data_IF_673245869968
#
_entry.id   IF_673245869968
#
_cell.length_a   1.000
_cell.length_b   1.000
_cell.length_c   1.000
_cell.angle_alpha   90.00
_cell.angle_beta   90.00
_cell.angle_gamma   90.00
#
_symmetry.space_group_name_H-M   'P 1'
#
loop_
_entity.id
_entity.type
_entity.pdbx_description
1 polymer ?
#
# COMPACT_ATOMS: atom_id res chain seq x y z
N UNK A 1 19.40 -4.36 -43.99
CA UNK A 1 19.51 -3.65 -42.87
C UNK A 1 20.67 -4.98 -42.21
N UNK A 2 21.75 -4.77 -42.66
CA UNK A 2 22.48 -6.43 -42.64
C UNK A 2 23.68 -5.62 -42.62
N UNK A 3 24.69 -6.16 -42.07
CA UNK A 3 25.90 -6.47 -41.37
C UNK A 3 26.30 -5.98 -40.00
N UNK A 4 25.59 -4.89 -39.46
CA UNK A 4 25.95 -3.96 -38.21
C UNK A 4 25.35 -4.78 -37.13
N UNK A 5 24.41 -5.96 -37.32
CA UNK A 5 23.95 -6.99 -36.09
C UNK A 5 25.09 -8.12 -35.93
N UNK A 6 25.56 -8.36 -36.96
CA UNK A 6 26.58 -9.33 -36.80
C UNK A 6 27.97 -9.56 -36.10
N UNK A 7 28.22 -7.88 -35.94
CA UNK A 7 29.34 -7.28 -35.21
C UNK A 7 29.07 -7.21 -33.73
N UNK A 8 27.88 -7.40 -33.24
CA UNK A 8 27.68 -7.52 -32.36
C UNK A 8 27.36 -8.36 -31.39
N UNK A 9 27.51 -9.97 -31.95
CA UNK A 9 27.66 -10.66 -31.15
C UNK A 9 28.79 -11.95 -31.74
N UNK A 10 30.07 -11.20 -31.92
CA UNK A 10 31.01 -12.17 -32.16
C UNK A 10 31.94 -12.19 -30.88
N UNK A 11 31.68 -11.96 -29.56
CA UNK A 11 32.42 -11.83 -28.32
C UNK A 11 31.42 -12.58 -27.22
N UNK A 12 30.09 -12.70 -27.83
CA UNK A 12 29.27 -13.99 -26.71
C UNK A 12 29.71 -15.29 -26.67
N UNK A 13 31.03 -15.80 -25.87
CA UNK A 13 31.04 -17.12 -25.41
C UNK A 13 29.74 -17.56 -25.67
N UNK A 14 29.04 -18.66 -25.63
CA UNK A 14 27.92 -19.45 -25.74
C UNK A 14 29.17 -20.66 -24.14
N UNK A 15 28.41 -20.16 -23.01
CA UNK A 15 29.43 -21.27 -21.85
C UNK A 15 27.84 -22.17 -22.19
N UNK A 16 28.22 -23.36 -22.77
CA UNK A 16 27.08 -24.59 -22.20
C UNK A 16 27.66 -24.78 -20.60
N UNK A 17 26.58 -24.58 -20.16
CA UNK A 17 26.31 -25.27 -18.10
C UNK A 17 25.17 -25.84 -18.56
N UNK A 18 25.38 -27.57 -18.55
CA UNK A 18 23.87 -28.46 -18.35
C UNK A 18 23.48 -28.62 -16.88
N UNK A 19 23.36 -27.19 -16.59
CA UNK A 19 22.51 -27.10 -15.09
C UNK A 19 22.12 -26.14 -15.00
N UNK A 20 21.11 -26.15 -16.00
CA UNK A 20 20.11 -24.93 -15.75
C UNK A 20 18.70 -25.01 -15.14
N UNK A 21 19.03 -25.50 -13.86
CA UNK A 21 17.76 -25.57 -13.02
C UNK A 21 16.64 -24.27 -13.63
N UNK A 22 15.54 -25.19 -13.93
CA UNK A 22 14.17 -24.86 -14.18
C UNK A 22 13.30 -24.02 -13.37
N UNK A 23 13.51 -22.58 -13.50
CA UNK A 23 12.43 -21.74 -12.81
C UNK A 23 10.89 -22.03 -13.30
N UNK A 24 9.97 -22.30 -12.79
CA UNK A 24 8.58 -22.03 -12.84
C UNK A 24 7.76 -21.07 -12.15
N UNK A 25 6.92 -20.31 -12.76
CA UNK A 25 6.39 -19.13 -12.52
C UNK A 25 4.71 -19.70 -12.64
N UNK A 26 4.08 -19.94 -11.39
CA UNK A 26 2.35 -19.78 -11.42
C UNK A 26 1.49 -19.21 -10.87
N UNK A 27 1.30 -18.11 -11.49
CA UNK A 27 -0.03 -17.42 -11.07
C UNK A 27 -1.14 -17.92 -10.62
N UNK A 28 -1.16 -18.06 -9.64
CA UNK A 28 -2.67 -18.14 -9.40
C UNK A 28 -3.52 -16.97 -8.37
N UNK A 29 -4.61 -16.42 -9.43
CA UNK A 29 -5.67 -15.80 -9.01
C UNK A 29 -6.80 -16.38 -7.98
N UNK A 30 -7.34 -15.17 -6.77
CA UNK A 30 -8.16 -15.97 -6.73
C UNK A 30 -9.25 -16.19 -7.40
N UNK A 31 -9.48 -17.46 -7.59
CA UNK A 31 -10.60 -18.28 -8.34
C UNK A 31 -11.51 -18.67 -7.27
N UNK A 32 -11.63 -18.86 -5.85
CA UNK A 32 -12.42 -19.14 -4.95
C UNK A 32 -13.91 -18.22 -4.79
N UNK A 33 -13.99 -17.22 -5.18
CA UNK A 33 -15.13 -16.32 -4.82
C UNK A 33 -15.93 -16.08 -6.19
N UNK A 34 -15.37 -16.82 -7.29
CA UNK A 34 -16.04 -16.31 -8.16
C UNK A 34 -17.05 -17.40 -8.96
N UNK A 35 -16.93 -18.38 -8.14
CA UNK A 35 -17.13 -19.65 -8.88
C UNK A 35 -18.75 -20.17 -8.24
N UNK A 36 -19.33 -19.80 -7.01
CA UNK A 36 -19.78 -20.17 -6.00
C UNK A 36 -21.52 -19.36 -6.84
N UNK A 37 -21.39 -18.20 -7.22
CA UNK A 37 -22.70 -17.64 -7.74
C UNK A 37 -23.46 -16.96 -8.92
N UNK A 38 -22.63 -17.81 -9.72
CA UNK A 38 -22.99 -17.49 -11.34
C UNK A 38 -23.35 -18.93 -11.90
N UNK A 39 -24.81 -18.85 -12.71
CA UNK A 39 -25.51 -20.12 -13.35
C UNK A 39 -25.31 -19.37 -14.52
N UNK A 40 -24.57 -18.25 -15.06
CA UNK A 40 -24.37 -17.66 -16.17
C UNK A 40 -23.59 -17.59 -16.89
N UNK A 41 -23.36 -18.21 -18.63
CA UNK A 41 -22.05 -18.64 -19.00
C UNK A 41 -21.07 -17.62 -19.82
N UNK A 42 -20.88 -16.83 -18.83
CA UNK A 42 -19.86 -15.31 -19.46
C UNK A 42 -19.10 -15.22 -17.94
N UNK A 43 -17.64 -16.60 -18.51
CA UNK A 43 -16.82 -16.25 -17.68
C UNK A 43 -15.86 -14.89 -17.79
N UNK A 44 -15.68 -14.03 -16.49
CA UNK A 44 -15.19 -12.90 -16.67
C UNK A 44 -13.53 -13.39 -17.27
N UNK A 45 -12.75 -12.06 -18.44
CA UNK A 45 -11.69 -12.00 -18.58
C UNK A 45 -10.71 -13.20 -18.34
N UNK A 46 -10.46 -12.49 -16.89
CA UNK A 46 -9.73 -13.20 -15.68
C UNK A 46 -9.62 -14.92 -15.86
N UNK A 47 -11.04 -15.37 -16.17
CA UNK A 47 -11.08 -16.76 -15.70
C UNK A 47 -10.91 -17.65 -16.40
N UNK A 48 -11.00 -16.72 -17.90
CA UNK A 48 -10.35 -17.65 -19.44
C UNK A 48 -9.00 -17.56 -19.06
N UNK A 49 -8.19 -16.58 -18.98
CA UNK A 49 -6.64 -16.41 -18.90
C UNK A 49 -6.37 -17.58 -17.99
N UNK A 50 -6.79 -17.41 -16.31
CA UNK A 50 -6.40 -18.29 -15.77
C UNK A 50 -6.69 -20.12 -16.20
N UNK A 51 -8.10 -20.22 -16.62
CA UNK A 51 -8.63 -21.53 -17.27
C UNK A 51 -7.55 -22.09 -18.32
N UNK A 52 -6.70 -21.44 -19.32
CA UNK A 52 -5.69 -21.67 -20.32
C UNK A 52 -4.45 -21.44 -19.82
N UNK A 53 -3.98 -21.49 -18.66
CA UNK A 53 -2.63 -21.66 -17.97
C UNK A 53 -2.88 -22.86 -16.86
N UNK A 54 -4.08 -23.14 -16.55
CA UNK A 54 -4.05 -25.00 -15.93
C UNK A 54 -3.63 -25.73 -16.74
N UNK A 55 -4.66 -25.66 -17.98
CA UNK A 55 -4.93 -27.14 -19.31
C UNK A 55 -2.99 -27.32 -19.43
N UNK A 56 -2.51 -26.29 -19.51
CA UNK A 56 -1.24 -26.95 -20.01
C UNK A 56 0.36 -27.09 -18.70
N UNK A 57 -0.52 -27.15 -17.81
CA UNK A 57 0.41 -27.88 -16.28
C UNK A 57 0.31 -29.25 -15.82
N UNK A 58 -0.80 -30.23 -16.63
CA UNK A 58 -0.85 -31.27 -16.02
C UNK A 58 -0.49 -32.57 -16.34
N UNK A 59 1.09 -32.07 -17.42
CA UNK A 59 1.71 -33.05 -18.09
C UNK A 59 3.21 -32.79 -17.57
N UNK A 60 3.34 -33.49 -16.32
CA UNK A 60 4.67 -34.32 -16.17
C UNK A 60 4.86 -34.99 -14.78
N UNK A 61 5.11 -36.66 -14.20
CA UNK A 61 5.78 -36.88 -13.32
C UNK A 61 6.86 -36.81 -12.87
N UNK A 62 7.77 -36.59 -11.48
CA UNK A 62 8.66 -36.44 -10.86
C UNK A 62 8.98 -35.55 -10.46
N UNK A 63 10.64 -35.39 -8.95
CA UNK A 63 10.26 -35.22 -7.82
C UNK A 63 10.74 -34.54 -6.96
N UNK A 64 10.09 -34.75 -6.08
CA UNK A 64 10.46 -33.56 -4.52
C UNK A 64 12.12 -33.17 -4.38
N UNK A 65 12.01 -31.61 -4.63
CA UNK A 65 12.77 -31.08 -3.85
C UNK A 65 12.65 -29.87 -2.92
N UNK A 66 12.98 -30.44 -1.70
CA UNK A 66 12.49 -29.32 -0.61
C UNK A 66 13.07 -27.93 -0.70
N UNK A 67 11.85 -26.89 -1.10
CA UNK A 67 12.11 -25.80 -1.33
C UNK A 67 11.46 -25.03 -0.27
N UNK A 68 11.89 -23.75 0.46
CA UNK A 68 11.45 -22.25 1.16
C UNK A 68 10.81 -22.12 0.59
N UNK A 69 9.52 -21.68 0.42
CA UNK A 69 8.51 -20.86 -0.22
C UNK A 69 7.48 -19.97 0.43
N UNK A 70 8.06 -18.45 0.37
CA UNK A 70 7.45 -17.27 1.09
C UNK A 70 6.25 -17.24 -0.20
N UNK A 71 5.01 -17.30 0.27
CA UNK A 71 3.96 -16.84 -0.40
C UNK A 71 3.85 -15.30 -0.18
N UNK A 72 3.48 -14.50 -0.99
CA UNK A 72 3.42 -13.03 -1.33
C UNK A 72 1.90 -13.03 -1.99
N UNK A 73 0.56 -12.58 -2.35
CA UNK A 73 0.27 -12.78 -3.08
C UNK A 73 -0.03 -12.46 -4.27
N UNK A 74 -0.39 -13.20 -5.14
CA UNK A 74 -0.12 -13.60 -6.17
C UNK A 74 1.05 -13.95 -7.38
N UNK A 75 2.09 -13.54 -6.37
CA UNK A 75 3.72 -13.86 -7.00
C UNK A 75 4.50 -15.10 -6.21
N UNK A 76 4.97 -15.57 -6.66
CA UNK A 76 5.45 -16.85 -6.21
C UNK A 76 6.84 -16.25 -6.57
N UNK A 77 8.18 -16.21 -5.62
CA UNK A 77 9.46 -15.87 -5.68
C UNK A 77 10.14 -17.39 -5.71
N UNK A 78 10.86 -17.65 -6.09
CA UNK A 78 11.77 -18.82 -5.68
C UNK A 78 13.18 -18.20 -5.44
N UNK A 79 13.23 -18.02 -4.09
CA UNK A 79 15.09 -17.17 -3.33
C UNK A 79 15.47 -18.61 -3.56
N UNK A 80 16.64 -19.27 -4.04
CA UNK A 80 17.36 -19.94 -4.06
C UNK A 80 18.53 -18.98 -4.29
N UNK A 81 19.84 -19.09 -3.14
CA UNK A 81 20.98 -19.28 -3.27
C UNK A 81 22.33 -18.04 -4.73
N UNK A 82 21.25 -17.53 -5.14
CA UNK A 82 21.93 -16.83 -6.57
C UNK A 82 22.71 -15.97 -5.96
N UNK A 83 23.67 -14.83 -5.49
CA UNK A 83 23.76 -13.29 -5.42
C UNK A 83 23.19 -12.64 -6.67
N UNK A 84 21.93 -11.73 -6.64
CA UNK A 84 21.07 -11.31 -7.43
C UNK A 84 21.84 -9.66 -7.66
N UNK A 85 22.99 -9.53 -8.35
CA UNK A 85 23.27 -8.21 -8.74
C UNK A 85 22.32 -7.44 -9.21
N UNK A 86 21.55 -6.78 -8.05
CA UNK A 86 20.61 -6.12 -8.30
C UNK A 86 20.45 -4.84 -8.68
N UNK A 87 21.89 -3.94 -9.08
CA UNK A 87 22.46 -3.22 -9.81
C UNK A 87 22.41 -3.58 -11.15
N UNK A 88 22.36 -4.25 -11.94
CA UNK A 88 22.13 -4.67 -13.11
C UNK A 88 20.95 -4.85 -13.92
N UNK A 89 20.26 -5.90 -13.41
CA UNK A 89 18.96 -6.27 -14.15
C UNK A 89 17.39 -6.41 -13.24
N UNK A 90 16.73 -5.57 -12.73
CA UNK A 90 15.87 -5.97 -11.78
C UNK A 90 14.35 -5.58 -12.68
N UNK A 91 14.36 -5.25 -14.02
CA UNK A 91 13.67 -4.70 -15.47
C UNK A 91 12.91 -5.97 -15.88
N UNK A 92 13.86 -7.36 -16.07
CA UNK A 92 13.61 -8.08 -17.20
C UNK A 92 13.26 -8.90 -17.03
N UNK A 93 12.94 -9.95 -15.51
CA UNK A 93 12.08 -10.75 -15.40
C UNK A 93 10.99 -11.19 -15.15
N UNK A 94 9.99 -9.98 -14.66
CA UNK A 94 8.85 -9.94 -14.68
C UNK A 94 7.89 -8.90 -15.08
N UNK A 95 7.97 -8.42 -15.97
CA UNK A 95 7.41 -7.41 -17.32
C UNK A 95 7.78 -8.18 -18.50
N UNK A 96 8.96 -8.72 -18.62
CA UNK A 96 9.08 -9.55 -19.47
C UNK A 96 8.21 -11.18 -19.84
N UNK A 97 7.36 -11.69 -18.72
CA UNK A 97 6.49 -12.79 -18.27
C UNK A 97 5.84 -12.74 -19.03
N UNK A 98 4.61 -11.52 -18.76
CA UNK A 98 3.31 -11.35 -19.17
C UNK A 98 3.66 -10.43 -20.87
N UNK A 99 4.45 -9.64 -21.09
CA UNK A 99 4.82 -8.60 -22.46
C UNK A 99 5.09 -10.13 -23.56
N UNK A 100 6.21 -10.91 -23.27
CA UNK A 100 6.45 -12.11 -24.00
C UNK A 100 5.69 -12.96 -24.04
N UNK A 101 4.34 -12.97 -22.84
CA UNK A 101 3.51 -14.05 -23.56
C UNK A 101 2.54 -13.52 -24.36
N UNK A 102 2.04 -12.43 -24.52
CA UNK A 102 1.96 -11.63 -25.51
C UNK A 102 2.44 -11.66 -27.07
N UNK A 103 3.78 -11.33 -27.00
CA UNK A 103 4.97 -11.76 -28.05
C UNK A 103 5.04 -12.75 -28.17
N UNK A 104 4.99 -13.87 -27.81
CA UNK A 104 5.24 -15.30 -27.98
C UNK A 104 3.49 -15.35 -28.42
N UNK A 105 2.57 -15.43 -27.89
CA UNK A 105 0.90 -15.44 -28.52
C UNK A 105 1.29 -14.74 -30.08
N UNK A 106 1.57 -13.49 -30.33
CA UNK A 106 1.72 -13.06 -31.40
C UNK A 106 3.11 -13.62 -32.09
N UNK A 107 4.02 -14.61 -31.85
CA UNK A 107 5.06 -15.34 -32.73
C UNK A 107 4.28 -16.42 -33.11
N UNK A 108 3.34 -17.03 -31.97
CA UNK A 108 2.97 -18.26 -32.60
C UNK A 108 1.90 -18.09 -33.67
N UNK A 109 2.04 -16.83 -34.31
CA UNK A 109 1.06 -16.51 -35.20
C UNK A 109 1.11 -17.05 -36.60
N UNK A 110 2.30 -17.91 -37.25
CA UNK A 110 2.94 -18.11 -38.12
C UNK A 110 2.62 -19.93 -38.51
N UNK A 111 1.96 -20.25 -37.11
CA UNK A 111 1.68 -22.25 -37.40
C UNK A 111 0.28 -22.31 -37.58
N UNK A 112 -1.10 -21.83 -36.78
CA UNK A 112 -2.26 -22.26 -36.36
C UNK A 112 -3.18 -21.32 -37.30
N UNK A 113 -3.42 -20.58 -38.20
CA UNK A 113 -4.49 -20.04 -38.93
C UNK A 113 -5.09 -18.92 -38.12
N UNK A 114 -4.50 -18.68 -36.90
CA UNK A 114 -5.47 -17.45 -35.71
C UNK A 114 -5.69 -16.10 -35.94
N UNK A 115 -5.21 -15.98 -37.46
CA UNK A 115 -4.80 -14.56 -38.41
C UNK A 115 -6.25 -13.49 -37.44
N UNK A 116 -7.54 -13.60 -37.44
CA UNK A 116 -8.16 -13.06 -36.94
C UNK A 116 -8.27 -12.51 -35.66
N UNK A 117 -8.60 -13.28 -34.84
CA UNK A 117 -8.46 -13.44 -33.11
C UNK A 117 -7.02 -12.39 -32.58
N UNK A 118 -5.60 -12.80 -33.49
CA UNK A 118 -4.62 -12.34 -33.25
C UNK A 118 -4.36 -10.88 -33.91
N UNK A 119 -5.19 -10.93 -34.63
CA UNK A 119 -4.94 -9.41 -35.30
C UNK A 119 -5.74 -8.63 -34.15
N UNK A 120 -7.36 -8.71 -34.10
CA UNK A 120 -8.10 -8.28 -32.57
C UNK A 120 -7.32 -8.15 -31.20
N UNK A 121 -6.59 -9.28 -30.94
CA UNK A 121 -6.01 -9.24 -29.84
C UNK A 121 -4.29 -7.49 -29.84
N UNK A 122 -3.61 -8.07 -31.04
CA UNK A 122 -2.48 -6.70 -31.59
C UNK A 122 -3.26 -5.71 -31.42
N UNK A 123 -4.71 -5.43 -31.46
CA UNK A 123 -5.27 -3.98 -31.99
C UNK A 123 -5.13 -3.50 -30.66
N UNK A 124 -5.95 -4.71 -29.55
CA UNK A 124 -6.66 -4.09 -28.52
C UNK A 124 -4.91 -3.68 -28.17
N UNK A 125 -4.28 -4.58 -27.67
CA UNK A 125 -2.25 -4.43 -27.15
C UNK A 125 -2.24 -2.97 -27.40
N UNK A 126 -2.03 -2.35 -28.78
CA UNK A 126 -1.76 -1.32 -29.48
C UNK A 126 -2.50 -0.24 -28.85
N UNK A 127 -4.12 -0.17 -28.69
CA UNK A 127 -4.87 1.10 -27.99
C UNK A 127 -4.31 1.19 -26.57
N UNK A 128 -4.38 -0.05 -25.99
CA UNK A 128 -4.43 -0.04 -24.64
C UNK A 128 -2.84 -0.28 -23.89
N UNK A 129 -1.73 -0.14 -24.80
CA UNK A 129 -0.62 -0.30 -24.53
C UNK A 129 -0.15 0.52 -23.26
N UNK A 130 -0.31 1.48 -23.67
CA UNK A 130 0.03 2.48 -22.14
C UNK A 130 -0.57 2.58 -21.16
N UNK A 131 -1.59 1.80 -20.49
CA UNK A 131 -2.73 1.93 -19.72
C UNK A 131 -2.18 0.34 -18.97
N UNK A 132 -1.94 -0.74 -20.12
CA UNK A 132 -1.26 -2.30 -19.38
C UNK A 132 -0.37 -1.65 -18.80
N UNK A 133 0.81 -0.68 -19.52
CA UNK A 133 2.10 -0.71 -19.12
C UNK A 133 2.56 -0.16 -17.58
N UNK A 134 1.43 0.89 -17.24
CA UNK A 134 0.80 1.98 -16.46
C UNK A 134 0.77 0.67 -15.43
N UNK A 135 -0.40 0.34 -15.18
CA UNK A 135 -0.89 -1.09 -14.43
C UNK A 135 0.45 -1.77 -13.79
N UNK A 136 0.96 -2.10 -14.96
CA UNK A 136 1.75 -3.35 -14.39
C UNK A 136 3.22 -2.89 -13.90
N UNK A 137 3.84 -1.67 -13.69
CA UNK A 137 4.50 -0.53 -13.23
C UNK A 137 3.79 -0.44 -11.88
N UNK A 138 2.71 -0.15 -11.73
CA UNK A 138 1.94 -0.37 -10.15
C UNK A 138 2.07 -1.76 -9.13
N UNK A 139 1.82 -2.65 -9.78
CA UNK A 139 2.49 -3.74 -9.74
C UNK A 139 3.34 -3.92 -9.03
N UNK A 140 4.44 -3.59 -10.35
CA UNK A 140 5.68 -3.98 -9.38
C UNK A 140 6.12 -3.23 -8.64
N UNK A 141 5.72 -1.81 -8.70
CA UNK A 141 6.38 -0.85 -7.47
C UNK A 141 5.25 -1.44 -5.86
N UNK A 142 4.37 -2.07 -6.36
CA UNK A 142 3.48 -2.45 -4.71
C UNK A 142 4.60 -4.12 -4.53
N UNK A 143 4.97 -4.61 -5.44
CA UNK A 143 5.56 -5.83 -4.40
C UNK A 143 7.08 -5.35 -4.10
N UNK A 144 7.99 -4.25 -4.65
CA UNK A 144 8.85 -3.07 -4.20
C UNK A 144 8.51 -2.97 -2.83
N UNK A 145 7.31 -2.42 -2.92
CA UNK A 145 7.26 -1.23 -1.08
C UNK A 145 6.79 -2.95 -0.69
N UNK A 146 6.63 -4.05 -0.87
CA UNK A 146 6.29 -4.97 0.42
C UNK A 146 7.97 -5.28 0.77
N UNK A 147 8.29 -5.52 -0.29
CA UNK A 147 9.98 -5.93 -0.08
C UNK A 147 10.67 -4.47 0.48
N UNK A 148 10.60 -3.73 0.44
CA UNK A 148 10.85 -2.43 1.09
C UNK A 148 10.82 -2.55 3.11
N UNK A 149 9.27 -2.84 3.48
CA UNK A 149 8.51 -3.15 4.27
C UNK A 149 9.11 -4.25 5.05
N UNK A 150 9.25 -5.22 4.35
CA UNK A 150 10.47 -6.36 5.35
C UNK A 150 11.29 -5.98 5.23
N UNK A 151 12.37 -5.56 4.64
CA UNK A 151 13.77 -5.10 4.57
C UNK A 151 13.58 -4.00 6.30
N UNK A 152 12.84 -3.00 6.00
CA UNK A 152 12.47 -2.60 7.50
C UNK A 152 12.12 -3.47 8.64
N UNK A 153 11.37 -4.35 8.70
CA UNK A 153 11.21 -5.47 9.74
C UNK A 153 12.64 -6.20 9.85
N UNK A 154 13.72 -6.39 9.46
CA UNK A 154 14.93 -6.57 9.74
C UNK A 154 16.00 -6.04 9.71
N UNK A 155 15.39 -4.67 10.11
CA UNK A 155 15.86 -3.12 10.24
C UNK A 155 17.07 -2.56 9.48
N UNK A 156 16.96 -3.35 8.12
CA UNK A 156 18.03 -2.82 6.99
C UNK A 156 17.14 -1.72 6.23
N UNK A 157 17.48 -0.28 7.13
CA UNK A 157 16.98 0.61 6.96
C UNK A 157 17.89 1.30 5.16
N UNK A 158 18.62 1.06 4.79
CA UNK A 158 19.73 1.04 4.00
C UNK A 158 19.03 0.25 2.60
N UNK A 159 19.02 -0.77 2.94
CA UNK A 159 18.29 -1.79 1.44
C UNK A 159 16.78 -1.19 1.24
N UNK A 160 15.74 -0.83 2.59
CA UNK A 160 14.63 -0.26 1.92
C UNK A 160 14.47 1.25 1.39
N UNK A 161 15.24 1.80 1.97
CA UNK A 161 15.62 3.41 1.06
C UNK A 161 15.65 2.94 -0.31
N UNK A 162 16.42 2.12 -0.63
CA UNK A 162 17.28 2.64 -1.93
C UNK A 162 15.90 1.80 -2.76
N UNK A 163 15.31 0.86 -2.17
CA UNK A 163 14.14 -0.01 -2.95
C UNK A 163 13.11 1.26 -3.24
N UNK A 164 12.72 1.71 -2.33
CA UNK A 164 11.68 3.44 -2.08
C UNK A 164 12.38 3.99 -2.98
N UNK A 165 13.20 4.44 -3.40
CA UNK A 165 13.70 5.55 -4.25
C UNK A 165 13.68 4.35 -5.53
N UNK A 166 14.20 3.72 -6.00
CA UNK A 166 13.82 2.56 -7.03
C UNK A 166 12.84 2.80 -7.82
N UNK A 167 11.61 2.34 -6.81
CA UNK A 167 10.32 2.25 -7.20
C UNK A 167 9.45 3.57 -7.70
N UNK A 168 10.20 4.49 -6.82
CA UNK A 168 9.45 6.23 -7.42
C UNK A 168 10.37 6.12 -8.80
N UNK A 169 11.51 6.24 -9.27
CA UNK A 169 12.12 6.03 -10.43
C UNK A 169 11.46 5.36 -11.31
N UNK A 170 10.59 4.38 -11.27
CA UNK A 170 10.25 3.20 -11.81
C UNK A 170 9.01 4.36 -12.11
N UNK A 171 8.12 4.62 -11.55
CA UNK A 171 6.87 5.20 -11.60
C UNK A 171 6.51 6.80 -11.64
N UNK A 172 7.62 7.59 -11.92
CA UNK A 172 7.38 8.81 -11.78
C UNK A 172 7.17 9.60 -12.95
N UNK A 173 7.03 8.80 -13.74
CA UNK A 173 6.12 9.80 -14.98
C UNK A 173 5.16 9.17 -15.53
N UNK A 174 4.60 8.36 -14.65
CA UNK A 174 2.87 7.68 -14.72
C UNK A 174 2.13 8.53 -13.79
N UNK A 175 1.41 8.67 -14.72
CA UNK A 175 0.06 9.95 -14.64
C UNK A 175 -1.74 8.83 -14.03
N UNK A 176 -1.62 7.91 -14.71
CA UNK A 176 -2.65 6.89 -14.11
C UNK A 176 -2.95 6.77 -12.60
N UNK A 177 -4.65 6.86 -12.38
CA UNK A 177 -4.97 6.52 -10.83
C UNK A 177 -4.37 5.95 -10.14
N UNK A 178 -4.02 4.62 -10.36
CA UNK A 178 -2.91 3.34 -9.69
C UNK A 178 -2.03 3.71 -9.54
N UNK A 179 -1.53 4.61 -10.69
CA UNK A 179 0.48 5.19 -10.14
C UNK A 179 0.40 6.29 -9.70
N UNK A 180 0.06 7.45 -9.48
CA UNK A 180 -0.77 8.10 -8.80
C UNK A 180 -0.80 7.45 -7.03
N UNK A 181 -1.76 6.63 -6.96
CA UNK A 181 -2.05 6.05 -5.60
C UNK A 181 -0.56 5.22 -5.27
N UNK A 182 -0.07 4.59 -6.36
CA UNK A 182 1.50 3.91 -6.01
C UNK A 182 2.30 4.73 -5.43
N UNK A 183 2.27 6.02 -5.95
CA UNK A 183 4.05 6.86 -6.31
C UNK A 183 3.10 7.64 -5.49
N UNK A 184 1.94 8.42 -4.65
CA UNK A 184 1.64 8.72 -3.40
C UNK A 184 2.33 7.85 -2.06
N UNK A 185 1.96 6.81 -1.91
CA UNK A 185 2.53 5.61 -1.08
C UNK A 185 4.31 6.09 -0.81
N UNK A 186 4.29 5.85 -1.65
CA UNK A 186 6.14 5.93 -1.56
C UNK A 186 6.64 6.87 -1.57
N UNK A 187 6.17 8.19 -1.58
CA UNK A 187 6.60 9.50 -0.72
C UNK A 187 6.28 9.38 0.62
N UNK A 188 4.65 8.79 1.44
CA UNK A 188 4.49 8.54 2.25
C UNK A 188 5.63 7.73 2.95
N UNK A 189 5.95 7.13 2.26
CA UNK A 189 7.41 5.81 3.46
C UNK A 189 8.42 6.59 3.15
N UNK A 190 9.09 7.38 2.16
CA UNK A 190 10.05 7.81 2.30
C UNK A 190 10.11 8.73 3.65
N UNK A 191 9.49 9.79 3.66
CA UNK A 191 8.73 10.56 4.54
C UNK A 191 8.99 10.19 5.96
N UNK A 192 8.68 9.09 6.63
CA UNK A 192 8.64 8.06 7.51
C UNK A 192 10.13 7.52 7.59
N UNK A 193 11.26 7.72 6.64
CA UNK A 193 12.48 7.41 6.56
C UNK A 193 13.45 8.05 6.89
N UNK A 194 12.89 9.50 6.24
CA UNK A 194 13.69 10.61 6.44
C UNK A 194 13.13 10.87 7.74
N UNK A 195 12.36 11.16 8.40
CA UNK A 195 12.04 11.63 9.92
C UNK A 195 12.55 10.33 10.73
N UNK A 196 12.95 9.24 10.69
CA UNK A 196 13.65 8.43 11.37
C UNK A 196 15.61 8.96 11.08
N UNK A 197 15.85 9.16 10.16
CA UNK A 197 17.23 9.43 9.82
C UNK A 197 17.46 11.25 10.10
N UNK A 198 16.23 11.87 10.82
CA UNK A 198 16.36 13.39 11.47
C UNK A 198 16.51 14.07 10.50
N UNK A 199 16.34 13.76 9.27
CA UNK A 199 15.99 14.51 7.77
C UNK A 199 14.39 14.98 7.18
N UNK A 200 14.21 16.11 8.95
CA UNK A 200 13.17 16.86 8.40
C UNK A 200 12.60 17.59 7.28
N UNK A 201 13.31 18.02 6.39
CA UNK A 201 13.08 18.98 5.25
C UNK A 201 12.36 17.85 4.48
N UNK A 202 13.31 16.78 3.74
CA UNK A 202 12.67 15.56 3.07
C UNK A 202 11.40 15.46 3.62
N UNK A 203 11.49 14.82 5.08
CA UNK A 203 10.11 14.36 5.41
C UNK A 203 9.30 14.70 4.53
N UNK A 204 9.26 16.37 5.15
CA UNK A 204 8.09 17.31 5.12
C UNK A 204 7.57 17.30 3.26
N UNK A 205 8.70 17.39 2.92
CA UNK A 205 8.75 17.66 1.22
C UNK A 205 8.23 16.32 0.74
N UNK A 206 8.07 15.46 1.19
CA UNK A 206 7.77 13.95 0.81
C UNK A 206 5.90 14.25 1.44
N UNK A 207 5.72 14.24 2.60
CA UNK A 207 4.48 14.59 3.06
C UNK A 207 4.02 15.53 2.12
N UNK A 208 4.28 16.64 1.39
CA UNK A 208 3.76 17.49 0.78
C UNK A 208 3.28 17.09 -0.74
N UNK A 209 4.28 16.38 -0.96
CA UNK A 209 3.96 15.59 -2.42
C UNK A 209 2.86 14.37 -2.44
N UNK A 210 2.71 13.62 -1.07
CA UNK A 210 1.75 12.79 -1.05
C UNK A 210 0.43 13.40 -0.95
N UNK A 211 0.63 14.43 -0.35
CA UNK A 211 -0.85 15.38 -0.31
C UNK A 211 -1.23 15.68 -1.49
N UNK A 212 -0.39 16.55 -2.25
CA UNK A 212 -0.61 17.32 -3.72
C UNK A 212 -1.23 16.19 -4.99
N UNK A 213 -0.18 15.05 -4.97
CA UNK A 213 -1.02 13.55 -5.79
C UNK A 213 -2.33 13.47 -5.24
N UNK A 214 -2.47 13.27 -4.16
CA UNK A 214 -3.58 13.01 -4.14
C UNK A 214 -5.09 13.68 -4.00
N UNK A 215 -4.73 14.98 -4.09
CA UNK A 215 -5.84 15.68 -4.25
C UNK A 215 -5.87 16.21 -5.70
N UNK A 216 -5.10 15.64 -6.37
CA UNK A 216 -5.68 15.06 -8.10
C UNK A 216 -6.94 14.12 -8.43
N UNK A 217 -7.21 13.54 -7.20
CA UNK A 217 -7.89 12.29 -7.73
C UNK A 217 -8.69 12.58 -6.70
N UNK A 218 -10.46 11.84 -7.11
CA UNK A 218 -11.70 12.01 -6.77
C UNK A 218 -11.64 11.72 -5.47
N UNK A 219 -12.62 12.42 -4.88
CA UNK A 219 -12.82 12.31 -3.06
C UNK A 219 -13.48 10.79 -3.07
N UNK A 220 -13.94 10.16 -3.92
CA UNK A 220 -14.52 8.67 -3.31
C UNK A 220 -13.02 7.78 -3.39
N UNK A 221 -11.84 8.31 -3.87
CA UNK A 221 -10.81 7.41 -4.03
C UNK A 221 -10.36 6.52 -2.63
N UNK A 222 -10.16 5.46 -2.71
CA UNK A 222 -9.78 4.93 -1.06
C UNK A 222 -8.38 5.57 -0.79
N UNK A 223 -7.68 5.50 -1.63
CA UNK A 223 -5.97 6.15 -1.46
C UNK A 223 -5.97 7.24 -0.72
N UNK A 224 -6.71 8.42 -1.83
CA UNK A 224 -6.69 9.55 -1.32
C UNK A 224 -7.48 9.71 0.40
N UNK A 225 -8.65 8.95 0.47
CA UNK A 225 -9.26 9.27 1.89
C UNK A 225 -8.49 8.79 2.80
N UNK A 226 -7.89 7.47 2.62
CA UNK A 226 -6.84 7.05 3.58
C UNK A 226 -5.38 8.36 3.89
N UNK A 227 -4.83 8.53 2.77
CA UNK A 227 -3.26 8.64 3.08
C UNK A 227 -3.11 10.20 3.36
N UNK A 228 -3.84 10.81 2.82
CA UNK A 228 -3.99 12.49 2.52
C UNK A 228 -4.11 12.82 4.46
N UNK A 229 -4.95 12.63 5.17
CA UNK A 229 -5.22 12.23 6.50
C UNK A 229 -3.99 11.58 7.68
N UNK A 230 -3.71 11.04 6.77
CA UNK A 230 -2.78 10.44 7.44
C UNK A 230 -0.93 11.01 7.12
N UNK A 231 -0.95 11.87 5.50
CA UNK A 231 0.42 12.85 5.94
C UNK A 231 -0.03 13.87 6.60
N UNK A 232 -1.23 14.29 6.86
CA UNK A 232 -1.55 15.48 7.43
C UNK A 232 -1.20 15.29 9.05
N UNK A 233 -1.69 14.09 8.97
CA UNK A 233 -0.90 13.32 10.77
C UNK A 233 0.38 13.89 10.96
N UNK A 234 1.11 13.15 10.22
CA UNK A 234 2.38 12.91 10.34
C UNK A 234 3.22 14.33 10.31
N UNK A 235 2.90 15.16 9.24
CA UNK A 235 3.41 16.31 9.60
C UNK A 235 2.91 17.21 10.64
N UNK A 236 2.04 17.04 11.08
CA UNK A 236 1.51 17.47 13.19
C UNK A 236 2.93 17.56 13.25
N UNK A 237 2.74 16.15 13.50
CA UNK A 237 3.95 15.50 14.61
C UNK A 237 5.27 15.92 14.37
N UNK A 238 5.83 16.10 13.32
CA UNK A 238 7.09 16.35 12.86
C UNK A 238 7.18 18.10 12.99
N UNK A 239 5.96 18.98 12.49
CA UNK A 239 5.97 20.19 13.31
C UNK A 239 6.15 20.15 14.99
N UNK A 240 5.60 19.10 15.15
CA UNK A 240 5.37 19.80 17.17
C UNK A 240 6.87 19.04 17.28
N UNK A 241 7.33 18.28 16.67
CA UNK A 241 8.59 18.02 17.48
C UNK A 241 10.33 19.02 16.99
N UNK A 242 9.47 19.23 16.35
CA UNK A 242 10.56 20.89 15.65
C UNK A 242 10.30 21.77 16.22
N UNK A 243 8.97 22.32 17.06
CA UNK A 243 8.65 23.22 18.00
C UNK A 243 7.99 24.14 16.81
N UNK A 244 7.52 24.32 15.85
CA UNK A 244 6.71 24.47 15.21
C UNK A 244 5.25 24.78 15.31
N UNK A 245 4.73 25.67 16.30
CA UNK A 245 3.51 24.84 16.86
C UNK A 245 2.27 24.82 16.22
N UNK A 246 2.70 26.21 15.53
CA UNK A 246 1.22 27.16 14.44
C UNK A 246 0.94 26.22 13.56
N UNK A 247 1.89 25.77 12.92
CA UNK A 247 2.02 24.71 11.94
C UNK A 247 1.23 23.19 11.87
N UNK A 248 1.95 22.51 13.43
CA UNK A 248 1.46 21.39 13.71
C UNK A 248 -0.42 21.64 14.14
N UNK A 249 -0.38 22.71 14.66
CA UNK A 249 -2.00 23.01 14.92
C UNK A 249 -2.97 23.09 13.47
N UNK A 250 -2.23 23.78 12.44
CA UNK A 250 -3.00 24.01 11.60
C UNK A 250 -2.79 22.55 10.72
N UNK A 251 -1.80 21.88 10.71
CA UNK A 251 -2.00 20.56 9.89
C UNK A 251 -2.70 19.76 10.62
N UNK A 252 -3.12 19.62 11.96
CA UNK A 252 -4.04 18.90 12.70
C UNK A 252 -5.57 18.96 12.57
N UNK A 253 -5.88 20.50 12.23
CA UNK A 253 -6.97 20.62 11.94
C UNK A 253 -7.92 20.15 10.61
N UNK A 254 -6.66 20.63 10.02
CA UNK A 254 -6.37 20.01 8.54
C UNK A 254 -6.97 18.37 8.52
N UNK A 255 -6.16 17.86 8.99
CA UNK A 255 -6.35 16.29 8.87
C UNK A 255 -7.88 16.09 9.97
N UNK A 256 -8.23 16.45 10.72
CA UNK A 256 -9.62 16.54 11.47
C UNK A 256 -10.86 16.56 10.08
N UNK A 257 -10.63 18.18 9.80
CA UNK A 257 -11.68 18.25 8.60
C UNK A 257 -11.81 17.33 7.57
N UNK A 258 -10.50 16.47 7.27
CA UNK A 258 -10.44 15.81 6.26
C UNK A 258 -10.78 14.63 6.18
N UNK A 259 -10.69 14.12 7.59
CA UNK A 259 -11.64 13.12 8.20
C UNK A 259 -12.99 13.01 8.32
N UNK A 260 -13.34 14.33 8.91
CA UNK A 260 -14.63 14.25 8.74
C UNK A 260 -15.35 14.30 7.35
N UNK A 261 -14.59 15.08 6.24
CA UNK A 261 -15.32 15.10 4.37
C UNK A 261 -15.44 13.99 4.22
N UNK A 262 -14.23 13.02 4.26
CA UNK A 262 -14.52 11.58 3.90
C UNK A 262 -15.35 10.59 4.80
N UNK A 263 -15.84 10.84 5.88
CA UNK A 263 -16.57 9.80 6.48
C UNK A 263 -15.59 9.58 7.59
N UNK A 264 -16.19 9.01 8.92
CA UNK A 264 -15.15 8.53 10.12
C UNK A 264 -14.69 6.88 10.10
N UNK A 265 -15.49 6.49 9.21
CA UNK A 265 -15.22 5.04 9.36
C UNK A 265 -14.01 4.67 9.12
N UNK A 266 -13.75 5.11 7.98
CA UNK A 266 -11.95 4.60 7.65
C UNK A 266 -11.07 5.42 8.49
N UNK A 267 -11.47 6.79 8.41
CA UNK A 267 -10.31 7.67 9.11
C UNK A 267 -10.50 8.13 10.94
N UNK A 268 -11.55 7.47 11.23
CA UNK A 268 -11.66 7.38 13.13
C UNK A 268 -10.21 7.31 13.88
N UNK A 269 -9.58 6.20 13.58
CA UNK A 269 -7.99 5.80 13.94
C UNK A 269 -6.87 6.85 14.09
N UNK A 270 -7.10 7.77 12.98
CA UNK A 270 -6.15 8.77 12.26
C UNK A 270 -6.94 10.11 13.05
N UNK A 271 -8.26 10.36 12.89
CA UNK A 271 -8.76 11.30 13.93
C UNK A 271 -8.34 11.45 15.18
N UNK A 272 -8.71 10.41 16.21
CA UNK A 272 -8.08 10.02 17.18
C UNK A 272 -6.81 10.33 17.64
N UNK A 273 -6.01 9.55 16.92
CA UNK A 273 -4.39 10.06 17.23
C UNK A 273 -4.54 11.29 17.25
N UNK A 274 -4.62 12.05 16.19
CA UNK A 274 -4.67 13.65 15.84
C UNK A 274 -5.40 14.17 16.91
N UNK A 275 -6.50 13.95 17.09
CA UNK A 275 -7.06 14.62 18.85
C UNK A 275 -5.83 14.65 20.15
N UNK A 276 -5.39 13.33 20.14
CA UNK A 276 -3.82 13.12 21.29
C UNK A 276 -2.89 13.70 21.06
N UNK A 277 -2.10 13.95 19.45
CA UNK A 277 -1.34 14.81 19.33
C UNK A 277 -2.05 16.16 20.21
N UNK A 278 -3.16 16.75 19.28
CA UNK A 278 -3.45 17.99 19.55
C UNK A 278 -4.27 18.55 21.03
N UNK A 279 -4.14 17.26 21.81
CA UNK A 279 -3.75 17.63 23.33
C UNK A 279 -2.90 18.20 24.24
N UNK A 280 -1.64 17.71 23.41
CA UNK A 280 -0.19 17.85 23.63
C UNK A 280 -0.14 19.43 23.80
N UNK A 281 -0.79 20.24 23.14
CA UNK A 281 -1.16 21.58 22.96
C UNK A 281 -1.92 22.43 24.25
N UNK A 282 -2.79 21.29 24.85
CA UNK A 282 -3.55 22.00 25.84
C UNK A 282 -2.77 22.77 27.25
N UNK A 283 -1.58 22.84 27.30
CA UNK A 283 -0.78 23.69 28.29
C UNK A 283 -0.13 24.74 27.35
N UNK A 284 -0.76 24.93 25.99
CA UNK A 284 -0.35 26.61 25.58
C UNK A 284 -1.79 27.16 25.49
N UNK A 285 -1.99 28.09 26.71
CA UNK A 285 -3.23 29.39 26.51
C UNK A 285 -3.45 29.83 25.01
N UNK A 286 -2.70 30.17 23.76
CA UNK A 286 -3.10 30.91 22.87
C UNK A 286 -4.14 29.56 21.99
N UNK A 287 -3.67 28.09 22.43
CA UNK A 287 -4.43 27.48 21.49
C UNK A 287 -5.45 26.30 22.21
N UNK A 288 -5.74 26.09 23.83
CA UNK A 288 -6.26 25.78 24.56
C UNK A 288 -8.01 26.18 24.00
N UNK A 289 -8.38 27.55 23.89
CA UNK A 289 -9.61 27.26 23.79
C UNK A 289 -9.95 26.99 22.38
N UNK A 290 -9.54 26.68 21.31
CA UNK A 290 -9.82 25.91 20.02
C UNK A 290 -9.91 24.17 20.55
N UNK A 291 -8.75 24.09 21.43
CA UNK A 291 -9.39 22.54 21.93
C UNK A 291 -10.19 21.77 22.36
N UNK A 292 -10.73 22.95 22.90
CA UNK A 292 -11.71 22.55 24.13
C UNK A 292 -13.30 22.20 23.32
N UNK A 293 -13.20 23.30 22.09
CA UNK A 293 -14.29 23.50 21.09
C UNK A 293 -14.13 22.54 19.95
N UNK A 294 -13.11 21.90 19.80
CA UNK A 294 -12.65 20.81 18.61
C UNK A 294 -12.93 19.29 19.27
N UNK A 295 -12.60 19.23 20.60
CA UNK A 295 -12.67 18.32 21.32
C UNK A 295 -13.99 18.03 21.69
N UNK A 296 -14.88 18.77 21.71
CA UNK A 296 -16.30 18.76 21.94
C UNK A 296 -17.16 18.56 21.12
N UNK A 297 -17.00 18.80 19.98
CA UNK A 297 -17.65 18.53 18.52
C UNK A 297 -17.27 17.39 18.14
N UNK A 298 -16.22 16.95 18.47
CA UNK A 298 -15.52 15.38 18.79
C UNK A 298 -16.32 14.26 19.49
N UNK A 299 -16.41 14.80 20.41
CA UNK A 299 -16.87 14.21 21.52
C UNK A 299 -18.44 14.06 21.37
N UNK A 300 -18.90 14.75 20.80
CA UNK A 300 -20.56 14.76 20.35
C UNK A 300 -20.30 13.96 19.34
N UNK A 301 -19.88 13.90 18.27
CA UNK A 301 -19.52 13.17 17.32
C UNK A 301 -19.93 11.51 17.91
N UNK A 302 -18.74 10.95 18.35
CA UNK A 302 -18.64 10.23 18.66
C UNK A 302 -19.61 9.50 19.81
N UNK A 303 -20.19 10.27 20.71
CA UNK A 303 -21.36 9.84 21.52
C UNK A 303 -22.34 9.42 20.63
N UNK A 304 -22.86 10.38 19.34
CA UNK A 304 -23.99 9.97 18.51
C UNK A 304 -23.76 8.97 17.42
N UNK A 305 -22.14 8.63 17.34
CA UNK A 305 -21.61 7.53 16.27
C UNK A 305 -22.53 6.02 16.38
N UNK A 306 -23.00 5.37 15.46
CA UNK A 306 -24.33 4.60 15.44
C UNK A 306 -23.38 3.61 15.95
N UNK A 307 -23.66 3.08 17.47
CA UNK A 307 -23.79 1.83 18.12
C UNK A 307 -23.69 0.34 17.58
N UNK A 308 -24.09 1.08 15.93
CA UNK A 308 -24.42 -0.72 15.29
C UNK A 308 -22.53 -1.23 14.50
N UNK A 309 -21.95 -0.51 14.70
CA UNK A 309 -20.46 -0.79 14.14
C UNK A 309 -19.62 -0.94 15.31
N UNK A 310 -19.33 -1.81 16.28
CA UNK A 310 -18.23 -2.43 16.91
C UNK A 310 -16.85 -1.44 16.61
N UNK A 311 -16.43 -0.22 17.27
CA UNK A 311 -15.36 0.17 16.93
C UNK A 311 -14.34 -1.01 17.73
N UNK A 312 -13.21 -0.93 17.37
CA UNK A 312 -11.97 -2.08 17.94
C UNK A 312 -12.01 -1.17 18.86
N UNK A 313 -11.14 -1.97 19.97
CA UNK A 313 -11.08 -1.33 21.51
C UNK A 313 -10.25 -0.31 21.45
N UNK A 314 -9.40 -0.14 20.88
CA UNK A 314 -8.05 0.52 20.96
C UNK A 314 -8.72 1.78 20.26
N UNK A 315 -9.34 1.79 19.46
CA UNK A 315 -10.11 2.93 18.31
C UNK A 315 -10.98 3.74 20.02
N UNK A 316 -11.98 2.61 20.54
CA UNK A 316 -12.81 2.89 22.09
C UNK A 316 -11.67 3.73 22.58
N UNK A 317 -10.68 3.27 23.34
CA UNK A 317 -9.62 4.21 23.99
C UNK A 317 -9.16 4.99 24.17
N UNK A 318 -8.81 5.46 22.43
CA UNK A 318 -8.57 6.87 22.26
C UNK A 318 -9.70 7.90 22.20
N UNK A 319 -11.18 7.05 21.89
CA UNK A 319 -12.34 8.31 21.75
C UNK A 319 -12.66 8.14 23.60
N UNK A 320 -12.26 7.79 24.12
CA UNK A 320 -12.78 8.16 25.74
C UNK A 320 -11.71 9.15 26.56
N UNK A 321 -10.61 8.12 26.04
CA UNK A 321 -8.85 9.57 26.13
C UNK A 321 -9.54 11.01 25.85
N UNK A 322 -10.12 11.17 25.24
CA UNK A 322 -10.42 12.01 24.32
C UNK A 322 -11.67 12.76 24.66
N UNK A 323 -12.57 12.49 25.12
CA UNK A 323 -13.72 12.98 25.95
C UNK A 323 -13.51 13.02 27.29
N UNK A 324 -12.67 12.15 27.75
CA UNK A 324 -12.05 12.45 29.62
C UNK A 324 -11.52 14.20 29.81
N UNK A 325 -10.44 13.99 28.70
CA UNK A 325 -9.60 15.01 28.66
C UNK A 325 -10.46 16.37 27.84
N UNK A 326 -11.61 16.21 27.30
CA UNK A 326 -12.36 17.13 26.61
C UNK A 326 -12.98 18.02 27.76
N UNK A 327 -13.69 17.04 28.63
CA UNK A 327 -14.52 17.50 29.94
C UNK A 327 -13.63 17.45 31.31
N UNK A 328 -12.38 17.54 31.18
CA UNK A 328 -11.30 18.14 32.62
C UNK A 328 -10.79 19.20 31.80
N UNK A 329 -10.94 19.71 31.00
CA UNK A 329 -10.03 20.91 30.50
C UNK A 329 -11.63 21.78 30.10
N UNK A 330 -13.06 21.27 30.37
CA UNK A 330 -14.17 22.34 30.95
C UNK A 330 -14.09 22.03 32.24
N UNK A 331 -13.39 21.78 32.60
CA UNK A 331 -13.85 21.42 34.72
C UNK A 331 -15.24 21.04 34.95
N UNK A 332 -15.21 19.81 33.66
CA UNK A 332 -16.68 18.91 34.02
C UNK A 332 -15.78 17.45 34.70
N UNK A 333 -15.97 17.88 36.20
CA UNK A 333 -14.58 16.46 36.37
C UNK A 333 -16.08 15.38 36.44
N UNK A 334 -17.36 15.61 37.05
CA UNK A 334 -18.17 14.01 36.79
C UNK A 334 -18.36 13.44 35.24
N UNK A 335 -18.16 13.99 34.59
CA UNK A 335 -18.30 13.38 33.14
C UNK A 335 -16.57 13.45 32.49
N UNK A 336 -15.84 13.16 33.28
CA UNK A 336 -14.23 13.29 33.13
C UNK A 336 -13.88 12.07 33.37
N UNK A 337 -14.20 11.91 35.03
CA UNK A 337 -14.24 10.44 35.49
C UNK A 337 -14.87 9.17 35.14
N UNK A 338 -16.29 9.76 34.45
CA UNK A 338 -16.83 8.30 33.43
C UNK A 338 -16.74 8.11 32.58
N UNK A 339 -15.66 8.83 31.69
CA UNK A 339 -14.82 8.41 31.04
C UNK A 339 -13.36 8.03 31.48
N UNK A 340 -12.93 8.37 32.23
CA UNK A 340 -11.63 7.42 32.46
C UNK A 340 -12.18 6.46 32.93
N UNK A 341 -12.76 5.83 33.35
CA UNK A 341 -13.51 4.67 34.01
C UNK A 341 -14.05 3.70 32.84
N UNK A 342 -14.69 3.93 31.22
CA UNK A 342 -14.51 3.64 30.68
C UNK A 342 -13.05 2.84 30.16
N UNK A 343 -11.87 3.76 30.32
CA UNK A 343 -11.20 3.13 29.86
C UNK A 343 -10.66 2.26 30.24
N UNK A 344 -10.52 2.27 31.63
CA UNK A 344 -9.97 1.03 32.29
C UNK A 344 -11.34 0.04 32.18
N UNK A 345 -12.63 -0.50 32.66
CA UNK A 345 -13.59 -1.21 31.90
C UNK A 345 -12.86 -2.00 30.80
N UNK A 346 -12.39 -1.23 30.09
CA UNK A 346 -12.34 -1.72 28.28
C UNK A 346 -10.74 -2.13 28.14
N UNK A 347 -9.52 -1.44 29.06
CA UNK A 347 -8.67 -1.91 29.35
C UNK A 347 -8.36 -3.24 29.93
N UNK A 348 -9.54 -3.79 31.21
CA UNK A 348 -9.51 -4.66 32.05
C UNK A 348 -10.50 -6.31 30.96
N UNK A 349 -11.40 -6.04 30.08
CA UNK A 349 -11.98 -6.70 29.13
C UNK A 349 -10.71 -7.15 28.38
N UNK A 350 -10.60 -6.08 27.46
CA UNK A 350 -9.15 -6.91 26.74
C UNK A 350 -8.02 -7.67 27.69
N UNK A 351 -7.57 -7.27 28.40
CA UNK A 351 -7.26 -8.43 29.62
C UNK A 351 -7.15 -9.24 29.71
N UNK A 352 -8.60 -9.76 29.73
CA UNK A 352 -9.26 -10.76 30.05
C UNK A 352 -9.49 -11.25 29.03
N UNK A 353 -10.16 -11.06 27.85
CA UNK A 353 -9.74 -11.74 27.01
C UNK A 353 -8.43 -12.35 26.30
N UNK A 354 -7.71 -11.68 26.24
CA UNK A 354 -6.22 -12.33 25.79
C UNK A 354 -5.80 -13.56 26.90
N UNK A 355 -5.85 -13.40 28.16
CA UNK A 355 -5.93 -14.82 29.06
C UNK A 355 -6.80 -16.01 28.71
N UNK A 356 -7.91 -15.57 28.26
CA UNK A 356 -8.53 -16.86 27.36
C UNK A 356 -8.52 -17.62 26.22
N UNK A 357 -7.55 -16.62 25.53
CA UNK A 357 -7.44 -17.42 23.90
C UNK A 357 -5.94 -17.74 24.36
N UNK A 358 -4.99 -17.64 25.38
CA UNK A 358 -3.83 -17.81 25.91
C UNK A 358 -3.67 -19.80 26.51
N UNK A 359 -5.00 -19.88 26.55
CA UNK A 359 -5.16 -21.45 26.95
C UNK A 359 -5.84 -22.52 25.91
#
# INVERSE_FOLDING_TARGET
>A
MDKEIEKLFKDVKVVDNDEAKKIYFITTGNIGEYMEHSEDEKLSNDALISRALLNYNLVDDEPKVEKKIMLLNNVFISLNDVPLDYEKYPFDLYIVSKHRLIEFYISLKDENNIEEETANLIEFYEEHKDNITGILRACYCNTLMQYADFNYQQNDIKTMFNTLHYALNTIENQNDVDSLCVKSRIYYNLATLYDQMHDTENAITCLNNTIYILNTLDDDDECKQYYVPSAMYELSRIYYDNKKYEDSLKSIIDCMNTCKKFGLETTLPLYGKAFCQYHKFSNNEQVRDNIIDVGTELAEFLEKYPKEKPLIADTKNNVYTILALTYLNKKDKEKSNYYFDKIIDNAQYLSDKTKTESI
#
